data_IF_236820813494
#
_entry.id   IF_236820813494
#
_cell.length_a   1.000
_cell.length_b   1.000
_cell.length_c   1.000
_cell.angle_alpha   90.00
_cell.angle_beta   90.00
_cell.angle_gamma   90.00
#
_symmetry.space_group_name_H-M   'P 1'
#
loop_
_entity.id
_entity.type
_entity.pdbx_description
1 polymer ?
#
# COMPACT_ATOMS: atom_id res chain seq x y z
N UNK A 1 -39.38 -44.65 21.61
CA UNK A 1 -37.73 -44.07 20.96
C UNK A 1 -36.74 -44.48 19.61
N UNK A 2 -36.90 -42.67 19.44
CA UNK A 2 -36.67 -42.45 18.10
C UNK A 2 -35.36 -42.40 18.29
N UNK A 3 -34.46 -43.12 16.97
CA UNK A 3 -33.28 -42.92 16.93
C UNK A 3 -33.03 -41.34 15.79
N UNK A 4 -32.73 -40.52 16.61
CA UNK A 4 -32.42 -39.16 15.70
C UNK A 4 -30.63 -39.84 15.51
N UNK A 5 -30.70 -40.33 14.14
CA UNK A 5 -29.11 -40.15 13.31
C UNK A 5 -29.22 -38.88 12.78
N UNK A 6 -28.41 -37.53 13.13
CA UNK A 6 -27.92 -36.35 12.12
C UNK A 6 -27.45 -37.03 10.83
N UNK A 7 -27.94 -36.97 9.94
CA UNK A 7 -27.57 -36.95 8.21
C UNK A 7 -25.56 -36.87 8.42
N UNK A 8 -24.68 -37.05 8.67
CA UNK A 8 -23.19 -36.83 8.22
C UNK A 8 -23.50 -36.51 6.62
N UNK A 9 -23.53 -35.46 6.25
CA UNK A 9 -23.07 -34.20 5.03
C UNK A 9 -21.93 -35.06 4.61
N UNK A 10 -21.80 -36.07 3.19
CA UNK A 10 -20.93 -36.56 2.54
C UNK A 10 -20.06 -34.57 2.20
N UNK A 11 -19.09 -35.03 0.93
CA UNK A 11 -18.68 -34.14 0.58
C UNK A 11 -19.61 -33.47 -0.66
N UNK A 12 -19.64 -32.57 -0.87
CA UNK A 12 -20.63 -32.00 -1.81
C UNK A 12 -20.00 -31.80 -2.80
N UNK A 13 -20.58 -32.85 -3.76
CA UNK A 13 -19.84 -33.51 -5.42
C UNK A 13 -20.23 -31.93 -5.97
N UNK A 14 -21.03 -31.85 -6.13
CA UNK A 14 -21.38 -30.04 -6.82
C UNK A 14 -20.15 -29.37 -6.46
N UNK A 15 -20.06 -28.79 -5.27
CA UNK A 15 -18.75 -27.41 -4.92
C UNK A 15 -17.87 -28.39 -5.65
N UNK A 16 -17.40 -29.55 -5.37
CA UNK A 16 -16.42 -29.89 -5.76
C UNK A 16 -15.95 -30.04 -7.36
N UNK A 17 -16.99 -30.23 -7.86
CA UNK A 17 -17.34 -30.08 -9.43
C UNK A 17 -16.94 -28.72 -10.31
N UNK A 18 -17.20 -27.90 -9.74
CA UNK A 18 -17.59 -26.42 -9.71
C UNK A 18 -15.76 -25.73 -9.25
N UNK A 19 -14.98 -26.49 -8.49
CA UNK A 19 -13.70 -26.34 -8.05
C UNK A 19 -12.62 -26.42 -9.38
N UNK A 20 -13.09 -27.96 -9.59
CA UNK A 20 -12.37 -28.48 -10.77
C UNK A 20 -12.50 -27.64 -12.04
N UNK A 21 -13.83 -27.60 -12.34
CA UNK A 21 -13.87 -26.64 -13.97
C UNK A 21 -13.49 -25.25 -13.72
N UNK A 22 -13.35 -24.55 -12.46
CA UNK A 22 -12.48 -23.42 -12.36
C UNK A 22 -11.30 -23.58 -12.03
N UNK A 23 -10.54 -24.35 -11.92
CA UNK A 23 -9.19 -24.57 -11.98
C UNK A 23 -8.88 -24.82 -13.34
N UNK A 24 -9.28 -25.79 -14.27
CA UNK A 24 -9.44 -26.18 -15.36
C UNK A 24 -9.46 -24.50 -16.41
N UNK A 25 -10.33 -23.78 -15.81
CA UNK A 25 -10.71 -22.83 -16.92
C UNK A 25 -9.25 -21.99 -16.79
N UNK A 26 -8.90 -21.67 -15.48
CA UNK A 26 -7.64 -20.26 -15.34
C UNK A 26 -6.51 -21.42 -15.90
N UNK A 27 -5.93 -22.59 -15.89
CA UNK A 27 -5.01 -23.20 -16.48
C UNK A 27 -5.35 -23.00 -17.90
N UNK A 28 -6.20 -23.23 -18.68
CA UNK A 28 -6.70 -23.12 -20.06
C UNK A 28 -5.93 -21.57 -20.32
N UNK A 29 -6.61 -20.43 -19.60
CA UNK A 29 -5.85 -19.53 -19.78
C UNK A 29 -4.76 -19.40 -19.40
N UNK A 30 -4.06 -19.48 -18.45
CA UNK A 30 -2.51 -19.36 -18.23
C UNK A 30 -1.42 -20.20 -19.55
N UNK A 31 -2.27 -21.37 -19.95
CA UNK A 31 -1.40 -21.83 -20.82
C UNK A 31 -1.25 -21.21 -22.23
N UNK A 32 -2.49 -19.85 -22.33
CA UNK A 32 -2.70 -19.34 -23.47
C UNK A 32 -1.85 -18.18 -23.65
N UNK A 33 -1.68 -17.79 -21.97
CA UNK A 33 -1.32 -16.57 -21.84
C UNK A 33 0.25 -15.96 -21.63
N UNK A 34 0.66 -17.57 -21.35
CA UNK A 34 2.28 -17.81 -21.44
C UNK A 34 2.45 -18.23 -22.77
N UNK A 35 1.51 -18.95 -23.72
CA UNK A 35 2.02 -19.50 -24.99
C UNK A 35 2.47 -18.31 -26.05
N UNK A 36 4.01 -18.07 -26.51
CA UNK A 36 4.36 -17.06 -27.68
C UNK A 36 4.27 -17.71 -29.02
N UNK A 37 2.79 -18.94 -29.11
CA UNK A 37 3.04 -19.26 -30.16
C UNK A 37 1.38 -18.52 -30.64
N UNK A 38 1.31 -18.47 -32.26
CA UNK A 38 0.19 -17.78 -32.73
C UNK A 38 -1.07 -17.99 -32.35
N UNK A 39 -1.53 -18.94 -31.39
CA UNK A 39 -2.41 -19.40 -30.29
C UNK A 39 -2.79 -18.57 -29.10
N UNK A 40 -1.73 -17.54 -28.91
CA UNK A 40 -1.92 -16.54 -27.73
C UNK A 40 -3.10 -15.60 -27.69
N UNK A 41 -3.61 -15.55 -26.36
CA UNK A 41 -4.40 -14.83 -26.15
C UNK A 41 -4.36 -12.99 -25.52
N UNK A 42 -2.87 -12.77 -26.02
CA UNK A 42 -2.43 -11.31 -25.58
C UNK A 42 -3.68 -10.28 -26.44
N UNK A 43 -3.82 -9.40 -25.74
CA UNK A 43 -4.57 -8.22 -25.96
C UNK A 43 -6.34 -8.68 -26.34
N UNK A 44 -6.70 -9.23 -25.39
CA UNK A 44 -7.71 -10.15 -25.00
C UNK A 44 -8.33 -9.34 -24.19
N UNK A 45 -9.85 -9.34 -23.99
CA UNK A 45 -11.00 -8.66 -22.64
C UNK A 45 -11.11 -9.89 -21.74
N UNK A 46 -10.75 -10.02 -20.62
CA UNK A 46 -11.59 -11.32 -19.77
C UNK A 46 -11.92 -10.54 -18.80
N UNK A 47 -13.57 -10.91 -18.29
CA UNK A 47 -14.58 -10.47 -17.97
C UNK A 47 -14.69 -11.90 -16.55
N UNK A 48 -14.76 -11.85 -15.78
CA UNK A 48 -14.42 -12.60 -14.39
C UNK A 48 -16.07 -11.55 -13.51
N UNK A 49 -16.61 -10.58 -14.52
CA UNK A 49 -17.59 -10.08 -13.37
C UNK A 49 -18.27 -10.83 -12.13
N UNK A 50 -18.98 -10.59 -11.28
CA UNK A 50 -19.31 -11.59 -9.74
C UNK A 50 -18.81 -12.62 -9.90
N UNK A 51 -18.06 -13.23 -10.11
CA UNK A 51 -17.35 -14.81 -10.07
C UNK A 51 -16.90 -14.62 -8.47
N UNK A 52 -17.24 -15.82 -8.22
CA UNK A 52 -16.81 -16.40 -6.39
C UNK A 52 -15.23 -16.86 -6.71
N UNK A 53 -14.13 -16.58 -6.74
CA UNK A 53 -12.79 -17.37 -6.94
C UNK A 53 -12.51 -17.99 -5.51
N UNK A 54 -12.29 -19.13 -4.80
CA UNK A 54 -12.33 -19.97 -4.10
C UNK A 54 -10.91 -20.49 -4.44
N UNK A 55 -9.78 -19.86 -4.02
CA UNK A 55 -8.77 -20.67 -3.83
C UNK A 55 -7.82 -20.38 -5.36
N UNK A 56 -8.35 -19.47 -6.05
CA UNK A 56 -7.84 -19.33 -7.59
C UNK A 56 -6.30 -18.79 -7.73
N UNK A 57 -5.42 -19.29 -8.64
CA UNK A 57 -4.19 -19.16 -9.28
C UNK A 57 -4.14 -18.29 -9.86
N UNK A 58 -3.77 -17.49 -10.58
CA UNK A 58 -3.46 -16.56 -11.69
C UNK A 58 -2.01 -16.51 -11.97
N UNK A 59 -0.86 -17.05 -10.89
CA UNK A 59 0.18 -17.04 -10.71
C UNK A 59 1.32 -17.62 -11.95
N UNK A 60 2.06 -16.63 -11.85
CA UNK A 60 2.99 -16.85 -13.63
C UNK A 60 2.18 -15.97 -14.71
N UNK A 61 0.90 -15.60 -14.86
CA UNK A 61 0.31 -15.51 -16.08
C UNK A 61 1.11 -13.97 -16.51
N UNK A 62 1.22 -13.86 -17.43
CA UNK A 62 1.54 -12.85 -18.37
C UNK A 62 0.55 -11.92 -19.37
N UNK A 63 -0.37 -10.72 -18.62
CA UNK A 63 -1.30 -10.34 -18.59
C UNK A 63 -0.59 -9.20 -19.80
N UNK A 64 -0.32 -8.77 -21.47
CA UNK A 64 0.15 -7.77 -22.34
C UNK A 64 -1.29 -7.64 -22.96
N UNK A 65 -1.24 -6.08 -23.31
CA UNK A 65 -2.47 -5.53 -24.19
C UNK A 65 -3.45 -5.80 -23.36
N UNK A 66 -3.66 -6.71 -22.26
CA UNK A 66 -5.36 -7.02 -21.93
C UNK A 66 -6.12 -6.20 -20.81
N UNK A 67 -7.56 -6.33 -20.83
CA UNK A 67 -8.47 -5.61 -20.44
C UNK A 67 -9.04 -6.78 -19.66
N UNK A 68 -9.23 -6.44 -18.10
CA UNK A 68 -9.29 -7.69 -17.04
C UNK A 68 -10.47 -6.87 -16.31
N UNK A 69 -11.37 -7.70 -15.93
CA UNK A 69 -12.45 -7.45 -14.87
C UNK A 69 -12.73 -8.36 -14.20
N UNK A 70 -12.62 -8.51 -12.53
CA UNK A 70 -12.98 -8.94 -11.37
C UNK A 70 -13.84 -8.04 -10.62
N UNK A 71 -14.66 -6.92 -11.25
CA UNK A 71 -15.49 -6.16 -10.83
C UNK A 71 -16.25 -7.22 -9.95
N UNK A 72 -17.49 -6.87 -8.97
CA UNK A 72 -18.27 -7.38 -7.83
C UNK A 72 -17.79 -8.72 -7.95
N UNK A 73 -16.90 -9.36 -7.86
CA UNK A 73 -15.84 -10.42 -7.08
C UNK A 73 -15.80 -10.91 -6.08
N UNK A 74 -15.84 -12.13 -5.61
CA UNK A 74 -15.79 -12.89 -4.17
C UNK A 74 -14.52 -13.49 -4.10
N UNK A 75 -13.21 -12.86 -3.31
CA UNK A 75 -11.76 -13.68 -3.44
C UNK A 75 -11.78 -14.11 -2.20
N UNK A 76 -12.05 -15.63 -2.07
CA UNK A 76 -12.02 -16.59 -0.45
C UNK A 76 -10.94 -17.09 -0.45
N UNK A 77 -10.24 -17.39 0.72
CA UNK A 77 -9.15 -18.30 0.46
C UNK A 77 -7.64 -17.76 -0.06
N UNK A 78 -6.91 -18.47 -0.48
CA UNK A 78 -6.03 -18.08 -1.06
C UNK A 78 -5.91 -17.64 -2.64
N UNK A 79 -5.85 -16.34 -3.14
CA UNK A 79 -5.89 -16.24 -4.25
C UNK A 79 -4.68 -15.67 -4.70
N UNK A 80 -4.28 -16.21 -5.89
CA UNK A 80 -2.87 -15.80 -6.14
C UNK A 80 -2.44 -15.01 -7.36
N UNK A 81 -1.48 -14.08 -7.80
CA UNK A 81 -1.05 -13.80 -8.58
C UNK A 81 0.08 -13.33 -8.62
N UNK A 82 1.47 -14.02 -8.35
CA UNK A 82 2.50 -14.43 -7.60
C UNK A 82 3.58 -14.85 -9.24
N UNK A 83 4.34 -13.90 -9.21
CA UNK A 83 4.70 -13.28 -10.52
C UNK A 83 4.06 -13.27 -11.59
N UNK A 84 2.86 -12.54 -11.28
CA UNK A 84 2.17 -12.02 -12.78
C UNK A 84 2.57 -11.02 -12.94
N UNK A 85 2.68 -11.06 -14.65
CA UNK A 85 3.52 -9.80 -15.10
C UNK A 85 1.88 -8.97 -15.63
N UNK A 86 1.78 -7.31 -15.16
CA UNK A 86 0.71 -6.87 -16.14
C UNK A 86 1.37 -6.32 -16.80
N UNK A 87 1.40 -6.11 -18.22
CA UNK A 87 2.06 -4.88 -18.92
C UNK A 87 1.25 -4.41 -20.10
N UNK A 88 1.04 -3.05 -19.65
CA UNK A 88 -0.09 -2.20 -20.68
C UNK A 88 -1.33 -2.40 -20.46
N UNK A 89 -1.86 -3.19 -19.56
CA UNK A 89 -3.07 -3.80 -18.94
C UNK A 89 -4.00 -3.16 -18.37
N UNK A 90 -5.23 -3.11 -17.97
CA UNK A 90 -6.00 -2.37 -17.26
C UNK A 90 -6.62 -3.49 -16.88
N UNK A 91 -6.39 -3.67 -15.40
CA UNK A 91 -7.17 -4.52 -14.08
C UNK A 91 -8.08 -3.47 -13.70
N UNK A 92 -9.25 -4.31 -13.13
CA UNK A 92 -9.93 -3.34 -12.39
C UNK A 92 -10.59 -4.86 -11.57
N UNK A 93 -10.73 -4.27 -10.25
CA UNK A 93 -11.18 -4.92 -8.92
C UNK A 93 -12.07 -4.12 -8.17
N UNK A 94 -13.29 -3.63 -9.06
CA UNK A 94 -14.64 -2.55 -8.61
C UNK A 94 -15.46 -3.26 -7.65
N UNK A 95 -15.63 -2.64 -6.86
CA UNK A 95 -17.00 -3.75 -5.61
C UNK A 95 -16.42 -5.19 -5.54
N UNK A 96 -14.77 -5.46 -5.31
CA UNK A 96 -14.83 -7.13 -5.25
C UNK A 96 -14.45 -6.97 -3.61
N UNK A 97 -14.56 -8.21 -2.93
CA UNK A 97 -14.20 -8.67 -1.74
C UNK A 97 -13.64 -9.60 -1.86
N UNK A 98 -12.28 -8.93 -0.99
CA UNK A 98 -11.55 -9.99 -0.14
C UNK A 98 -11.36 -10.42 1.13
N UNK A 99 -11.60 -11.66 1.12
CA UNK A 99 -11.94 -12.26 2.32
C UNK A 99 -11.22 -13.64 2.69
N UNK A 100 -9.63 -13.10 2.46
CA UNK A 100 -8.56 -14.03 2.20
C UNK A 100 -7.57 -13.51 2.36
N UNK A 101 -6.04 -14.72 1.77
CA UNK A 101 -4.61 -13.82 1.11
C UNK A 101 -4.86 -13.82 -0.10
N UNK A 102 -4.06 -12.64 -0.45
CA UNK A 102 -4.17 -12.18 -2.20
C UNK A 102 -2.89 -11.70 -2.33
N UNK A 103 -2.25 -12.83 -3.31
CA UNK A 103 -0.54 -12.69 -3.49
C UNK A 103 -0.50 -11.95 -4.49
N UNK A 104 0.58 -10.94 -4.81
CA UNK A 104 1.46 -10.69 -5.80
C UNK A 104 2.54 -10.86 -5.79
N UNK A 105 3.19 -11.72 -5.35
CA UNK A 105 4.73 -11.41 -4.69
C UNK A 105 5.71 -11.24 -6.34
N UNK A 106 6.19 -10.69 -6.24
CA UNK A 106 7.33 -10.58 -7.48
C UNK A 106 6.51 -10.53 -9.06
N UNK A 107 5.18 -9.77 -8.68
CA UNK A 107 4.50 -9.50 -9.81
C UNK A 107 4.94 -8.24 -10.06
N UNK A 108 4.98 -7.92 -12.00
CA UNK A 108 5.74 -7.02 -12.46
C UNK A 108 4.31 -6.02 -13.07
N UNK A 109 4.14 -4.85 -12.94
CA UNK A 109 3.36 -3.69 -13.54
C UNK A 109 4.21 -2.69 -14.18
N UNK A 110 3.97 -2.85 -15.71
CA UNK A 110 4.54 -1.87 -16.82
C UNK A 110 3.53 -1.68 -17.44
N UNK A 111 3.71 -0.09 -17.18
CA UNK A 111 2.76 0.86 -17.86
C UNK A 111 1.26 -0.07 -18.12
N UNK A 112 0.94 -0.20 -17.08
CA UNK A 112 -0.81 -0.83 -16.51
C UNK A 112 -1.47 -0.13 -15.43
N UNK A 113 -2.53 -0.03 -15.84
CA UNK A 113 -3.21 0.48 -14.41
C UNK A 113 -4.33 -0.42 -14.08
N UNK A 114 -3.82 -0.63 -12.15
CA UNK A 114 -4.51 -1.50 -11.73
C UNK A 114 -5.31 -0.81 -10.25
N UNK A 115 -6.70 -1.60 -10.79
CA UNK A 115 -7.71 -0.14 -9.74
C UNK A 115 -8.15 -1.31 -8.64
N UNK A 116 -8.03 -1.80 -7.40
CA UNK A 116 -8.49 -2.20 -6.25
C UNK A 116 -9.81 -1.30 -5.64
N UNK A 117 -10.51 -1.32 -6.10
CA UNK A 117 -11.72 -0.38 -4.82
C UNK A 117 -12.99 -1.54 -4.78
N UNK A 118 -12.41 -1.92 -3.35
CA UNK A 118 -13.15 -3.19 -2.83
C UNK A 118 -13.45 -3.30 -1.36
N UNK A 119 -13.17 -4.14 -0.87
CA UNK A 119 -13.67 -4.49 0.18
C UNK A 119 -12.73 -5.04 0.76
N UNK A 120 -11.27 -5.02 2.02
CA UNK A 120 -10.27 -5.63 2.39
C UNK A 120 -11.16 -5.94 3.87
N UNK A 121 -11.57 -6.94 3.91
CA UNK A 121 -11.71 -7.60 5.37
C UNK A 121 -10.69 -7.43 6.26
N UNK A 122 -10.72 -7.60 7.51
CA UNK A 122 -10.00 -8.02 8.88
C UNK A 122 -8.96 -9.07 8.83
N UNK A 123 -9.29 -9.93 7.59
CA UNK A 123 -8.86 -11.07 7.49
C UNK A 123 -7.69 -11.19 6.14
N UNK A 124 -8.15 -10.23 5.50
CA UNK A 124 -7.21 -9.32 3.94
C UNK A 124 -5.57 -9.54 4.71
N UNK A 125 -4.40 -9.97 3.31
CA UNK A 125 -3.49 -9.82 3.52
C UNK A 125 -3.06 -9.76 2.16
N UNK A 126 -3.05 -8.48 1.89
CA UNK A 126 -2.82 -8.20 -0.24
C UNK A 126 -0.99 -8.09 0.34
N UNK A 127 -0.40 -9.48 -0.60
CA UNK A 127 0.92 -9.09 -0.49
C UNK A 127 1.53 -9.10 -1.61
N UNK A 128 2.53 -7.88 -2.22
CA UNK A 128 2.90 -7.98 -3.09
C UNK A 128 4.85 -7.07 -2.61
N UNK A 129 5.21 -8.64 -1.85
CA UNK A 129 6.51 -8.68 -1.34
C UNK A 129 7.05 -8.98 -2.95
N UNK A 130 8.25 -8.04 -3.07
CA UNK A 130 9.48 -7.75 -4.44
C UNK A 130 8.91 -7.91 -5.92
N UNK A 131 7.62 -7.00 -5.85
CA UNK A 131 7.09 -6.72 -6.88
C UNK A 131 7.44 -5.37 -7.14
N UNK A 132 7.85 -5.55 -8.49
CA UNK A 132 8.24 -4.15 -9.30
C UNK A 132 7.09 -3.20 -9.86
N UNK A 133 6.70 -1.93 -9.97
CA UNK A 133 6.42 -1.16 -10.37
C UNK A 133 7.38 -0.21 -11.76
N UNK A 134 6.97 -0.40 -12.55
CA UNK A 134 8.00 0.55 -13.34
C UNK A 134 7.89 2.01 -13.79
N UNK A 135 5.81 1.65 -14.17
CA UNK A 135 5.13 2.74 -14.77
C UNK A 135 3.70 2.51 -14.51
N UNK A 136 3.05 3.34 -14.91
CA UNK A 136 1.51 3.20 -14.93
C UNK A 136 0.91 3.74 -13.45
N UNK A 137 0.00 2.83 -12.95
CA UNK A 137 -0.56 3.11 -11.68
C UNK A 137 -1.30 2.10 -10.91
N UNK A 138 -0.79 1.47 -9.98
CA UNK A 138 -1.66 0.87 -8.78
C UNK A 138 -2.01 1.51 -7.86
N UNK A 139 -3.83 1.14 -8.10
CA UNK A 139 -4.64 1.85 -6.90
C UNK A 139 -5.37 0.92 -5.81
N UNK A 140 -4.76 1.09 -4.61
CA UNK A 140 -5.17 0.36 -3.50
C UNK A 140 -6.48 1.06 -2.93
N UNK A 141 -7.91 1.24 -2.81
CA UNK A 141 -9.04 2.08 -2.50
C UNK A 141 -9.61 1.22 -1.46
N UNK A 142 -9.80 1.77 -0.65
CA UNK A 142 -10.55 1.20 0.36
C UNK A 142 -12.48 1.77 0.84
N UNK A 143 -13.49 1.38 -0.05
CA UNK A 143 -14.91 2.30 0.87
C UNK A 143 -15.23 2.29 2.02
N UNK A 144 -14.57 1.12 3.00
CA UNK A 144 -15.24 1.12 4.41
C UNK A 144 -14.72 0.89 5.31
N UNK A 145 -15.51 0.56 6.55
CA UNK A 145 -15.18 0.67 7.97
C UNK A 145 -13.52 -0.11 9.00
N UNK A 146 -13.96 -1.52 7.82
CA UNK A 146 -12.34 -2.46 8.29
C UNK A 146 -11.64 -2.37 6.92
N UNK A 147 -10.20 -3.11 7.49
CA UNK A 147 -9.35 -3.00 6.86
C UNK A 147 -8.57 -4.53 6.85
N UNK A 148 -7.70 -4.50 6.10
CA UNK A 148 -6.74 -5.48 6.00
C UNK A 148 -5.19 -5.25 5.75
N UNK A 149 -4.42 -6.04 5.76
CA UNK A 149 -2.99 -5.83 5.75
C UNK A 149 -2.39 -5.61 4.63
N UNK A 150 -2.12 -4.54 3.76
CA UNK A 150 -1.17 -4.45 2.49
C UNK A 150 0.93 -4.39 2.96
N UNK A 151 1.21 -5.47 1.81
CA UNK A 151 2.76 -5.33 2.62
C UNK A 151 3.45 -4.93 0.43
N UNK A 152 4.36 -4.58 0.74
CA UNK A 152 5.51 -3.96 -0.50
C UNK A 152 7.04 -4.32 0.12
N UNK A 153 7.03 -5.19 0.84
CA UNK A 153 8.00 -5.45 1.62
C UNK A 153 8.88 -5.91 0.62
N UNK A 154 10.58 -5.06 0.31
CA UNK A 154 11.30 -5.37 -0.60
C UNK A 154 10.80 -5.07 -2.03
N UNK A 155 10.03 -4.42 -1.89
CA UNK A 155 9.26 -3.96 -3.85
C UNK A 155 10.09 -2.94 -4.54
N UNK A 156 9.87 -2.95 -5.59
CA UNK A 156 10.93 -1.94 -6.32
C UNK A 156 9.99 -0.86 -7.09
N UNK A 157 10.11 0.19 -7.13
CA UNK A 157 8.98 1.52 -7.40
C UNK A 157 10.18 2.65 -8.14
N UNK A 158 10.07 1.89 -9.59
CA UNK A 158 11.06 2.66 -10.30
C UNK A 158 10.57 3.64 -11.09
N UNK A 159 9.07 4.37 -11.22
CA UNK A 159 7.98 5.06 -11.88
C UNK A 159 6.90 4.78 -11.87
N UNK A 160 5.89 5.62 -12.45
CA UNK A 160 4.33 5.65 -11.71
C UNK A 160 3.89 6.26 -10.56
N UNK A 161 2.58 5.73 -10.38
CA UNK A 161 2.53 6.03 -9.09
C UNK A 161 1.58 4.62 -8.20
N UNK A 162 1.69 4.39 -6.81
CA UNK A 162 1.42 3.69 -5.95
C UNK A 162 0.24 4.69 -5.23
N UNK A 163 -0.68 4.22 -5.25
CA UNK A 163 -2.20 5.29 -4.70
C UNK A 163 -2.34 4.19 -3.43
N UNK A 164 -2.46 4.28 -2.34
CA UNK A 164 -3.32 4.06 -0.97
C UNK A 164 -4.04 4.74 -0.51
N UNK A 165 -5.43 4.50 -0.57
CA UNK A 165 -6.26 5.20 0.32
C UNK A 165 -6.85 4.49 1.42
N UNK A 166 -6.10 4.00 2.25
CA UNK A 166 -6.95 3.24 3.53
C UNK A 166 -7.88 3.88 4.21
N UNK A 167 -9.26 3.12 4.50
CA UNK A 167 -10.40 3.34 4.79
C UNK A 167 -9.97 3.71 6.63
N UNK A 168 -9.16 2.62 7.46
CA UNK A 168 -8.62 2.67 8.84
C UNK A 168 -7.51 1.40 9.20
N UNK A 169 -6.56 1.63 9.23
CA UNK A 169 -5.91 0.31 9.83
C UNK A 169 -6.77 0.17 11.92
N UNK A 170 -7.10 -1.45 11.99
CA UNK A 170 -7.22 -2.16 13.20
C UNK A 170 -6.00 -2.31 13.77
N UNK A 171 -6.41 -2.70 14.64
CA UNK A 171 -5.27 -3.90 15.19
C UNK A 171 -4.68 -4.75 14.83
N UNK A 172 -3.32 -5.02 14.63
CA UNK A 172 -2.74 -6.10 13.92
C UNK A 172 -2.85 -5.85 12.23
N UNK A 173 -3.74 -5.08 11.70
CA UNK A 173 -3.62 -4.95 10.24
C UNK A 173 -2.19 -3.93 10.51
N UNK A 174 -1.49 -4.11 8.59
CA UNK A 174 -0.56 -3.29 8.81
C UNK A 174 -0.05 -2.97 7.30
N UNK A 175 0.58 -1.66 7.20
CA UNK A 175 1.01 -1.36 5.44
C UNK A 175 2.65 -1.04 5.30
N UNK A 176 3.07 -2.11 4.98
CA UNK A 176 4.57 -2.27 4.94
C UNK A 176 5.12 -1.80 3.91
N UNK A 177 6.09 -1.01 3.78
CA UNK A 177 7.12 -0.66 2.40
C UNK A 177 8.50 -1.12 3.00
N UNK A 178 8.67 -2.30 4.23
CA UNK A 178 10.47 -2.18 4.39
C UNK A 178 10.93 -2.66 3.77
N UNK A 179 11.93 -2.00 3.41
CA UNK A 179 13.31 -2.33 2.42
C UNK A 179 12.85 -2.21 1.37
N UNK A 180 12.16 -1.28 1.14
CA UNK A 180 11.78 -0.97 -0.77
C UNK A 180 12.65 -0.11 -1.27
N UNK A 181 12.45 -0.18 -2.55
CA UNK A 181 13.65 0.95 -3.03
C UNK A 181 12.10 1.80 -3.98
N UNK A 182 12.67 3.28 -3.93
CA UNK A 182 11.64 4.07 -4.22
C UNK A 182 12.99 4.60 -4.98
N UNK A 183 12.52 4.59 -6.19
CA UNK A 183 13.67 5.29 -7.65
C UNK A 183 13.16 6.20 -8.46
N UNK A 184 11.80 6.37 -8.22
CA UNK A 184 10.66 7.34 -9.29
C UNK A 184 9.56 7.45 -9.14
N UNK A 185 8.59 6.11 -8.48
CA UNK A 185 7.46 6.46 -8.27
C UNK A 185 6.79 7.37 -7.08
N UNK A 186 5.70 8.10 -7.30
CA UNK A 186 5.13 8.70 -5.93
C UNK A 186 3.92 7.78 -5.26
N UNK A 187 4.28 7.52 -4.36
CA UNK A 187 4.16 6.47 -3.56
C UNK A 187 2.90 7.55 -2.34
N UNK A 188 2.12 7.47 -2.33
CA UNK A 188 0.69 7.80 -1.85
C UNK A 188 -0.22 7.45 -0.78
N UNK A 189 -0.05 8.04 0.42
CA UNK A 189 -0.65 6.63 1.23
C UNK A 189 -1.94 8.14 1.93
N UNK A 190 -2.98 8.44 1.36
CA UNK A 190 -4.12 9.42 1.43
C UNK A 190 -5.22 9.15 1.85
N UNK A 191 -5.75 10.19 3.12
CA UNK A 191 -6.52 10.06 4.15
C UNK A 191 -6.69 9.30 5.06
N UNK A 192 -7.86 8.66 5.46
CA UNK A 192 -8.29 7.84 6.97
C UNK A 192 -8.01 8.28 8.43
N UNK A 193 -8.61 7.46 9.35
CA UNK A 193 -8.20 7.76 10.71
C UNK A 193 -7.20 5.99 10.93
N UNK A 194 -6.50 6.29 12.09
CA UNK A 194 -5.74 5.19 11.72
C UNK A 194 -6.02 5.15 13.42
N UNK A 195 -6.52 3.77 14.06
CA UNK A 195 -6.29 4.03 15.46
C UNK A 195 -5.77 2.79 16.17
N UNK A 196 -5.11 2.38 15.29
CA UNK A 196 -4.42 1.08 15.83
C UNK A 196 -3.29 0.84 14.38
N UNK A 197 -2.80 -0.35 14.76
CA UNK A 197 -2.11 -0.98 13.21
C UNK A 197 -0.42 -0.34 13.12
N UNK A 198 0.37 -0.76 11.97
CA UNK A 198 1.64 -0.43 12.04
C UNK A 198 1.17 0.01 10.60
N UNK A 199 2.47 1.12 10.18
CA UNK A 199 2.75 1.74 9.03
C UNK A 199 4.51 1.35 8.97
N UNK A 200 5.13 0.27 8.40
CA UNK A 200 6.39 -0.14 8.74
C UNK A 200 7.17 0.29 6.99
N UNK A 201 7.51 1.50 7.13
CA UNK A 201 8.86 1.73 5.91
C UNK A 201 10.01 1.65 6.77
N UNK A 202 10.63 1.00 7.09
CA UNK A 202 12.01 0.42 7.54
C UNK A 202 12.97 -0.07 6.56
N UNK A 203 14.21 1.13 5.91
CA UNK A 203 14.69 0.60 5.41
C UNK A 203 14.80 0.81 4.44
N UNK A 204 13.51 1.71 3.99
CA UNK A 204 13.54 2.20 2.72
C UNK A 204 14.54 3.06 2.17
N UNK A 205 14.84 2.77 0.41
CA UNK A 205 15.66 3.24 -0.20
C UNK A 205 15.55 4.85 -0.87
N UNK A 206 15.68 5.73 -0.69
CA UNK A 206 14.79 7.04 -1.35
C UNK A 206 16.27 7.43 -2.42
N UNK A 207 15.57 7.24 -4.09
CA UNK A 207 16.91 7.86 -4.96
C UNK A 207 16.04 9.39 -5.75
N UNK A 208 14.69 8.82 -5.98
CA UNK A 208 13.82 9.70 -6.75
C UNK A 208 12.77 9.50 -6.28
N UNK A 209 11.30 10.00 -6.95
CA UNK A 209 9.98 9.73 -6.21
C UNK A 209 9.67 10.53 -4.96
N UNK A 210 8.37 10.10 -4.33
CA UNK A 210 7.85 10.36 -3.55
C UNK A 210 6.78 9.64 -2.21
N UNK A 211 7.18 9.42 -1.40
CA UNK A 211 6.70 9.00 0.08
C UNK A 211 5.89 10.01 0.86
N UNK A 212 4.38 10.04 0.14
CA UNK A 212 3.80 10.77 0.78
C UNK A 212 2.77 10.33 2.05
N UNK A 213 2.51 10.40 3.29
CA UNK A 213 1.40 10.15 3.99
C UNK A 213 0.61 11.20 4.55
N UNK A 214 -0.56 11.50 4.24
CA UNK A 214 -1.06 13.39 4.60
C UNK A 214 -2.36 12.75 3.83
N UNK A 215 -2.98 14.21 3.90
CA UNK A 215 -4.26 14.64 3.93
C UNK A 215 -4.41 14.81 2.07
N UNK A 216 -4.66 14.36 1.36
CA UNK A 216 -5.01 14.38 -0.32
C UNK A 216 -5.19 16.36 -0.65
N UNK A 217 -6.06 16.79 0.17
CA UNK A 217 -6.06 18.15 0.16
C UNK A 217 -5.85 18.89 1.33
N UNK A 218 -5.66 20.47 1.38
CA UNK A 218 -5.32 20.79 2.92
C UNK A 218 -6.52 21.64 2.98
N UNK A 219 -7.52 21.12 2.19
CA UNK A 219 -9.17 21.93 2.68
C UNK A 219 -9.61 20.37 3.80
N UNK A 220 -9.05 19.58 3.39
CA UNK A 220 -9.72 18.42 4.30
C UNK A 220 -9.27 18.46 5.70
N UNK A 221 -9.67 17.15 6.75
CA UNK A 221 -9.04 17.56 7.81
C UNK A 221 -7.64 16.71 7.94
N UNK A 222 -6.90 17.19 8.58
CA UNK A 222 -5.49 15.89 9.18
C UNK A 222 -5.84 14.86 8.98
N UNK A 223 -4.79 13.79 8.29
CA UNK A 223 -4.77 12.87 8.80
C UNK A 223 -4.01 12.28 10.13
N UNK A 224 -5.27 11.62 11.00
CA UNK A 224 -5.26 11.00 12.17
C UNK A 224 -4.35 9.68 12.88
N UNK A 225 -3.20 9.69 13.26
CA UNK A 225 -2.86 8.62 14.03
C UNK A 225 -3.22 8.45 15.59
N UNK A 226 -3.83 7.78 15.70
CA UNK A 226 -4.45 6.91 17.06
C UNK A 226 -4.02 5.84 17.34
N UNK A 227 -2.97 5.56 18.39
CA UNK A 227 -2.50 4.04 18.57
C UNK A 227 -1.73 3.07 17.64
N UNK A 228 -1.23 4.41 16.60
CA UNK A 228 -0.43 3.56 15.29
C UNK A 228 1.13 3.55 15.59
N UNK A 229 2.03 2.72 15.25
CA UNK A 229 2.97 2.38 15.27
C UNK A 229 3.77 3.00 13.76
N UNK A 230 4.10 4.02 13.55
CA UNK A 230 4.63 4.38 11.81
C UNK A 230 6.12 4.50 12.30
N UNK A 231 6.97 3.87 11.30
CA UNK A 231 8.05 3.72 11.65
C UNK A 231 9.05 3.87 9.98
N UNK A 232 10.27 4.53 10.50
CA UNK A 232 11.09 4.96 9.16
C UNK A 232 12.20 4.56 9.71
N UNK A 233 12.76 3.54 9.97
CA UNK A 233 13.97 3.18 10.83
C UNK A 233 15.10 2.32 10.02
N UNK A 234 15.93 3.01 9.73
CA UNK A 234 17.09 3.00 8.73
C UNK A 234 16.82 3.40 7.68
N UNK A 235 16.00 4.13 7.00
CA UNK A 235 15.09 4.64 5.73
C UNK A 235 16.38 5.84 5.20
N UNK A 236 16.46 5.53 4.14
CA UNK A 236 18.05 6.08 3.42
C UNK A 236 17.55 6.80 2.57
N UNK A 237 17.64 8.27 2.34
CA UNK A 237 17.18 9.13 1.22
C UNK A 237 18.48 10.18 1.20
N UNK A 238 18.78 9.77 -0.93
CA UNK A 238 19.55 10.46 -1.66
C UNK A 238 19.36 11.54 -2.83
N UNK A 239 17.65 11.95 -2.72
CA UNK A 239 16.68 12.42 -3.81
C UNK A 239 15.60 11.63 -3.33
N UNK A 240 14.55 12.51 -4.08
CA UNK A 240 13.75 12.85 -3.66
C UNK A 240 12.45 13.02 -2.74
N UNK A 241 11.66 12.43 -2.20
CA UNK A 241 10.81 13.26 -0.73
C UNK A 241 10.39 12.06 0.42
N UNK A 242 10.13 12.70 1.49
CA UNK A 242 9.41 11.47 2.17
C UNK A 242 8.79 13.36 2.94
N UNK A 243 7.35 12.45 3.12
CA UNK A 243 6.17 13.77 3.21
C UNK A 243 5.48 13.31 4.28
N UNK A 244 5.22 13.74 5.35
CA UNK A 244 3.92 13.33 6.67
C UNK A 244 3.55 14.78 6.44
N UNK A 245 2.35 14.99 5.38
CA UNK A 245 1.66 16.59 5.74
C UNK A 245 0.22 16.48 6.03
N UNK A 246 0.22 17.47 6.71
CA UNK A 246 -1.18 17.53 7.72
C UNK A 246 -1.69 16.47 7.92
N UNK A 247 -0.69 15.89 8.70
CA UNK A 247 -1.04 14.71 9.94
C UNK A 247 -1.21 15.29 11.27
N UNK A 248 -1.89 14.85 12.12
CA UNK A 248 -1.94 14.87 13.82
C UNK A 248 -2.01 13.50 13.84
N UNK A 249 -0.55 13.37 15.53
CA UNK A 249 0.04 12.27 16.12
C UNK A 249 -0.79 12.51 17.45
N UNK A 250 -1.77 11.21 17.32
CA UNK A 250 -2.26 11.81 18.83
C UNK A 250 -2.05 10.08 19.69
N UNK A 251 -1.34 9.69 20.45
CA UNK A 251 -1.17 8.94 20.98
C UNK A 251 -0.43 7.75 19.69
N UNK A 252 -0.06 8.06 19.14
CA UNK A 252 0.96 7.32 18.01
C UNK A 252 2.48 7.40 18.33
N UNK A 253 3.35 6.33 17.74
CA UNK A 253 5.09 6.71 18.08
C UNK A 253 5.07 6.54 16.24
N UNK A 254 5.89 7.67 15.66
CA UNK A 254 6.45 8.73 14.84
C UNK A 254 7.84 8.13 14.96
N UNK A 255 8.49 7.68 14.11
CA UNK A 255 10.20 7.12 14.54
C UNK A 255 10.80 6.90 13.34
N UNK A 256 12.45 7.50 13.53
CA UNK A 256 12.93 7.74 12.60
C UNK A 256 14.51 7.60 13.19
N UNK A 257 14.70 6.02 13.27
CA UNK A 257 16.10 5.67 14.50
C UNK A 257 16.79 5.42 13.07
N UNK A 258 17.97 5.89 13.11
CA UNK A 258 19.14 5.45 12.33
C UNK A 258 19.13 5.88 11.11
N UNK A 259 17.81 7.38 10.79
CA UNK A 259 17.88 7.83 9.90
C UNK A 259 18.69 8.39 8.69
N UNK A 260 19.05 7.85 7.53
CA UNK A 260 19.91 8.92 6.76
C UNK A 260 19.62 9.73 5.49
N UNK A 261 19.66 10.91 5.24
CA UNK A 261 19.44 11.58 4.37
C UNK A 261 20.70 12.70 4.07
N UNK A 262 21.16 12.27 2.80
CA UNK A 262 22.11 12.76 1.96
C UNK A 262 21.82 13.89 1.02
N UNK A 263 20.76 13.87 0.83
CA UNK A 263 20.04 15.39 0.04
C UNK A 263 18.38 14.70 -0.19
N UNK A 264 17.49 15.37 -1.58
CA UNK A 264 16.01 15.16 -1.09
C UNK A 264 15.80 16.29 -0.24
N UNK A 265 14.62 15.45 0.17
CA UNK A 265 13.42 16.02 0.86
C UNK A 265 13.00 15.79 2.19
N UNK A 266 12.49 16.24 3.77
CA UNK A 266 12.23 15.42 4.23
C UNK A 266 10.61 16.88 4.89
N UNK A 267 9.29 16.20 4.59
CA UNK A 267 8.75 17.62 4.58
C UNK A 267 7.53 17.14 5.45
N UNK A 268 7.23 17.51 6.58
CA UNK A 268 6.76 17.59 8.29
C UNK A 268 5.44 19.04 7.94
N UNK A 269 5.71 19.29 7.28
CA UNK A 269 4.82 20.69 7.32
C UNK A 269 3.11 20.56 7.57
N UNK A 270 2.68 21.44 8.62
CA UNK A 270 1.42 21.07 9.14
C UNK A 270 1.64 19.61 9.66
N UNK A 271 2.36 19.11 10.05
CA UNK A 271 2.64 17.73 11.15
C UNK A 271 2.49 18.61 12.43
N UNK A 272 1.75 17.78 13.44
CA UNK A 272 1.10 18.01 15.15
C UNK A 272 1.28 16.61 15.61
N UNK A 273 2.13 16.66 16.73
CA UNK A 273 1.95 15.97 18.14
C UNK A 273 1.08 16.57 19.11
N UNK A 274 -0.52 16.15 19.60
CA UNK A 274 -1.29 16.13 20.47
C UNK A 274 -0.97 14.89 21.61
N UNK A 275 -0.12 14.02 21.16
CA UNK A 275 0.01 12.86 22.45
C UNK A 275 0.57 12.02 21.82
N UNK A 276 2.26 11.24 22.06
CA UNK A 276 2.61 10.18 21.39
C UNK A 276 4.09 11.00 20.98
N UNK A 277 4.67 10.11 19.86
CA UNK A 277 5.60 10.84 19.81
C UNK A 277 6.28 10.99 18.50
N UNK A 278 6.94 11.83 18.35
CA UNK A 278 7.84 11.82 16.67
C UNK A 278 9.07 11.89 17.13
N UNK A 279 9.92 11.26 17.05
CA UNK A 279 11.67 10.88 17.23
C UNK A 279 11.97 10.54 16.24
N UNK A 280 13.57 11.52 16.26
CA UNK A 280 14.25 10.87 15.43
C UNK A 280 16.23 10.67 16.50
N UNK A 281 16.07 9.41 16.40
CA UNK A 281 17.55 8.49 17.45
C UNK A 281 18.27 8.16 16.39
N UNK A 282 19.76 9.41 16.43
CA UNK A 282 20.68 8.80 15.88
C UNK A 282 21.03 8.82 14.49
N UNK A 283 20.03 10.31 14.03
CA UNK A 283 19.72 10.57 12.46
C UNK A 283 21.38 11.31 11.46
N UNK A 284 21.70 10.76 10.51
CA UNK A 284 22.07 11.54 9.65
C UNK A 284 22.09 12.07 8.55
N UNK A 285 21.86 13.84 9.23
CA UNK A 285 21.28 14.66 7.57
C UNK A 285 22.40 15.33 6.89
N UNK A 286 23.38 15.02 6.38
CA UNK A 286 24.50 15.98 5.53
C UNK A 286 23.85 16.82 4.61
N UNK A 287 22.69 16.80 3.87
CA UNK A 287 22.74 17.36 2.74
C UNK A 287 20.86 17.35 3.29
N UNK A 288 20.20 18.07 1.25
CA UNK A 288 18.86 18.09 1.40
C UNK A 288 18.25 19.52 2.53
N UNK A 289 17.04 19.28 2.48
CA UNK A 289 15.82 20.50 2.42
C UNK A 289 14.92 19.51 3.65
N UNK A 290 14.68 19.86 4.93
CA UNK A 290 13.51 19.76 6.01
C UNK A 290 12.97 21.21 5.80
N UNK A 291 11.66 20.86 5.75
CA UNK A 291 10.43 21.77 5.52
C UNK A 291 9.40 21.43 6.92
N UNK A 292 9.14 22.42 7.02
CA UNK A 292 8.29 22.29 8.62
C UNK A 292 7.19 23.64 8.79
N UNK A 293 6.82 24.32 7.63
CA UNK A 293 5.81 25.31 7.65
C UNK A 293 4.80 24.56 8.36
N UNK A 294 4.18 25.71 9.14
CA UNK A 294 2.95 25.54 9.69
C UNK A 294 2.02 24.72 10.78
N UNK A 295 3.67 23.92 11.36
CA UNK A 295 3.27 22.99 12.62
C UNK A 295 3.60 24.06 13.62
N UNK A 296 2.73 24.01 14.30
CA UNK A 296 1.97 25.09 15.26
C UNK A 296 2.49 24.76 16.75
N UNK A 297 2.82 23.53 16.96
CA UNK A 297 3.34 23.25 18.44
C UNK A 297 4.61 22.64 18.40
N UNK A 298 5.39 23.03 19.73
CA UNK A 298 6.76 23.16 19.71
C UNK A 298 7.15 21.15 19.78
N UNK A 299 6.48 20.12 19.57
CA UNK A 299 7.03 18.77 20.09
C UNK A 299 7.72 18.44 19.05
N UNK A 300 7.13 18.59 17.26
CA UNK A 300 8.03 17.93 16.19
C UNK A 300 8.73 19.10 16.23
N UNK A 301 9.05 20.27 16.29
CA UNK A 301 10.12 21.52 15.91
C UNK A 301 11.31 20.61 16.80
N UNK A 302 11.28 20.76 18.17
CA UNK A 302 12.79 20.31 18.69
C UNK A 302 13.46 19.07 17.97
N UNK A 303 12.89 17.96 17.71
CA UNK A 303 13.59 16.64 17.77
C UNK A 303 14.14 16.66 15.89
N UNK A 304 13.42 17.40 15.28
CA UNK A 304 13.93 17.52 13.89
C UNK A 304 14.72 18.65 13.77
N UNK A 305 14.54 19.99 14.50
CA UNK A 305 15.70 21.15 14.31
C UNK A 305 17.02 20.65 14.79
N UNK A 306 16.77 19.88 16.14
CA UNK A 306 18.11 19.14 16.40
C UNK A 306 18.88 17.85 15.76
N UNK A 307 18.13 16.92 14.98
CA UNK A 307 18.58 16.56 13.95
C UNK A 307 19.48 17.33 13.08
N UNK A 308 18.21 18.19 12.46
CA UNK A 308 19.25 18.66 10.84
C UNK A 308 20.59 19.88 11.53
N UNK A 309 20.54 20.29 12.78
CA UNK A 309 21.40 21.50 12.98
C UNK A 309 22.91 20.26 13.38
N UNK A 310 22.69 19.15 13.73
CA UNK A 310 24.11 18.33 13.91
C UNK A 310 24.81 17.68 12.62
N UNK A 311 23.40 17.68 11.47
CA UNK A 311 24.18 16.95 10.68
C UNK A 311 24.08 18.24 9.29
N UNK A 312 23.90 19.32 9.29
CA UNK A 312 23.81 20.25 8.25
C UNK A 312 22.69 20.71 7.19
N UNK A 313 22.13 19.60 6.78
CA UNK A 313 20.79 19.69 6.18
C UNK A 313 20.04 21.54 6.48
N UNK A 314 19.81 22.19 5.30
CA UNK A 314 19.18 22.76 5.30
C UNK A 314 17.42 22.94 5.99
N UNK A 315 17.30 24.11 6.93
CA UNK A 315 16.26 24.42 7.16
C UNK A 315 15.31 24.93 6.72
N UNK A 316 13.87 24.53 6.58
CA UNK A 316 12.77 25.62 5.68
C UNK A 316 11.84 25.74 6.93
N UNK A 317 11.71 26.76 7.82
CA UNK A 317 10.71 27.32 8.62
C UNK A 317 9.98 28.32 8.57
N UNK A 318 8.84 28.76 8.63
CA UNK A 318 8.07 29.90 8.30
C UNK A 318 7.92 30.35 9.85
N UNK A 319 8.04 31.70 10.62
CA UNK A 319 7.33 32.15 11.71
C UNK A 319 5.92 32.08 11.38
N UNK A 320 5.31 31.57 12.63
CA UNK A 320 3.90 31.86 12.42
C UNK A 320 3.13 32.92 12.81
N UNK A 321 2.29 33.71 11.25
CA UNK A 321 1.40 34.86 11.88
C UNK A 321 0.20 33.68 12.98
N UNK A 322 0.14 34.50 13.35
CA UNK A 322 -1.38 34.54 14.73
C UNK A 322 -2.74 34.03 13.97
N UNK A 323 -2.86 33.01 13.32
CA UNK A 323 -4.57 32.72 12.76
C UNK A 323 -5.41 32.09 14.12
N UNK A 324 -6.18 32.92 14.74
CA UNK A 324 -6.64 33.13 15.36
C UNK A 324 -8.23 32.78 14.69
N UNK A 325 -8.77 31.39 15.16
CA UNK A 325 -9.68 30.51 14.33
C UNK A 325 -11.06 31.61 14.53
N UNK A 326 -12.04 32.09 13.66
CA UNK A 326 -12.93 32.48 13.34
C UNK A 326 -14.46 31.40 14.35
#
# INVERSE_FOLDING_TARGET
MFIGGEPVAGPNVDAAGEAQVRTTVIQVLRDHLVSEDGRSWQGAEFDFTGSVLEDASFDGIIFSDCHVRFDDCLFVGECGFSQTTFRRSDVSFLNAVFAGRLGFEYSKFEESDITFYGDFTEKTDANFQGASLTSGTLRILGPRKHGGSVSFVEADFSGGVLELNPSMLHDGASIAFSRAKISGTDVRILGGEHKAGSIWCNGIDMTAGSFIFGAAEWSQWPVRLEGTEFSFDGARVSGGEIALRHVLIDGSDVHFENFEMLDGRLNIASCEVDSGTLRFLNPVMTGGEVVMLESQRSGPLRAVTAASQAGGARLIAAATDDISPP
#
